data_IF_267232329921
#
_entry.id   IF_267232329921
#
_cell.length_a   1.000
_cell.length_b   1.000
_cell.length_c   1.000
_cell.angle_alpha   90.00
_cell.angle_beta   90.00
_cell.angle_gamma   90.00
#
_symmetry.space_group_name_H-M   'P 1'
#
loop_
_entity.id
_entity.type
_entity.pdbx_description
1 polymer ?
#
# COMPACT_ATOMS: atom_id res chain seq x y z
N UNK A 1 -81.04 -14.37 -17.85
CA UNK A 1 -79.85 -14.27 -19.07
C UNK A 1 -79.22 -14.08 -18.87
N UNK A 2 -77.86 -14.83 -18.56
CA UNK A 2 -77.38 -15.80 -19.84
C UNK A 2 -76.35 -14.88 -21.16
N UNK A 3 -75.11 -15.28 -20.17
CA UNK A 3 -74.15 -15.03 -21.37
C UNK A 3 -72.53 -15.32 -20.87
N UNK A 4 -71.84 -16.42 -20.61
CA UNK A 4 -70.53 -16.19 -20.09
C UNK A 4 -69.62 -15.04 -21.25
N UNK A 5 -68.60 -14.69 -20.60
CA UNK A 5 -66.87 -14.25 -21.35
C UNK A 5 -65.76 -15.05 -20.42
N UNK A 6 -65.47 -16.46 -20.67
CA UNK A 6 -64.36 -17.03 -20.41
C UNK A 6 -63.23 -16.17 -21.45
N UNK A 7 -61.64 -15.36 -20.49
CA UNK A 7 -60.54 -15.36 -20.68
C UNK A 7 -60.06 -15.97 -19.84
N UNK A 8 -58.57 -16.25 -20.73
CA UNK A 8 -57.78 -16.91 -20.38
C UNK A 8 -57.19 -17.54 -19.51
N UNK A 9 -56.85 -18.45 -18.68
CA UNK A 9 -55.79 -18.72 -17.50
C UNK A 9 -54.34 -18.24 -18.38
N UNK A 10 -53.74 -17.44 -18.56
CA UNK A 10 -52.20 -17.63 -18.40
C UNK A 10 -51.56 -16.01 -18.47
N UNK A 11 -51.12 -16.21 -16.80
CA UNK A 11 -50.48 -14.85 -16.28
C UNK A 11 -49.90 -15.53 -15.38
N UNK A 12 -49.25 -16.65 -15.03
CA UNK A 12 -48.86 -16.68 -13.94
C UNK A 12 -46.91 -16.75 -13.34
N UNK A 13 -46.23 -16.11 -15.00
CA UNK A 13 -45.15 -16.89 -15.05
C UNK A 13 -43.92 -15.09 -15.12
N UNK A 14 -44.50 -14.35 -15.42
CA UNK A 14 -43.95 -12.91 -15.60
C UNK A 14 -43.58 -12.15 -14.85
N UNK A 15 -44.08 -12.65 -13.19
CA UNK A 15 -43.53 -11.89 -12.35
C UNK A 15 -41.84 -12.20 -11.81
N UNK A 16 -41.73 -13.59 -12.10
CA UNK A 16 -40.05 -14.33 -12.02
C UNK A 16 -38.92 -13.88 -12.62
N UNK A 17 -39.33 -13.37 -13.96
CA UNK A 17 -38.55 -13.26 -15.12
C UNK A 17 -38.06 -11.38 -15.08
N UNK A 18 -39.10 -10.71 -14.96
CA UNK A 18 -39.05 -9.14 -14.87
C UNK A 18 -37.83 -8.89 -13.46
N UNK A 19 -38.29 -9.77 -11.91
CA UNK A 19 -37.53 -9.55 -11.13
C UNK A 19 -35.86 -9.84 -10.90
N UNK A 20 -36.05 -10.80 -12.13
CA UNK A 20 -34.54 -11.17 -12.45
C UNK A 20 -33.96 -10.70 -13.37
N UNK A 21 -34.63 -10.02 -14.20
CA UNK A 21 -33.36 -8.93 -15.22
C UNK A 21 -33.25 -7.78 -14.84
N UNK A 22 -34.36 -7.30 -13.67
CA UNK A 22 -33.97 -6.19 -12.65
C UNK A 22 -32.80 -5.88 -11.85
N UNK A 23 -32.66 -7.14 -11.36
CA UNK A 23 -31.64 -7.54 -10.64
C UNK A 23 -29.94 -7.54 -11.69
N UNK A 24 -30.45 -7.77 -12.80
CA UNK A 24 -29.17 -7.71 -13.85
C UNK A 24 -28.83 -6.48 -14.25
N UNK A 25 -29.41 -5.10 -14.23
CA UNK A 25 -29.01 -4.33 -14.14
C UNK A 25 -29.22 -3.24 -12.74
N UNK A 26 -28.49 -3.61 -11.58
CA UNK A 26 -27.57 -2.65 -10.59
C UNK A 26 -26.79 -1.22 -11.70
N UNK A 27 -27.40 -0.10 -11.82
CA UNK A 27 -26.64 0.80 -12.11
C UNK A 27 -25.56 0.74 -11.09
N UNK A 28 -23.78 1.04 -12.06
CA UNK A 28 -22.92 1.23 -10.50
C UNK A 28 -23.14 1.94 -9.66
N UNK A 29 -23.37 2.11 -8.61
CA UNK A 29 -23.68 2.66 -7.52
C UNK A 29 -22.27 3.63 -7.15
N UNK A 30 -22.79 5.20 -8.35
CA UNK A 30 -21.98 6.12 -7.93
C UNK A 30 -21.62 6.15 -6.73
N UNK A 31 -20.48 6.56 -6.00
CA UNK A 31 -20.53 7.16 -4.45
C UNK A 31 -21.11 8.25 -4.04
N UNK A 32 -21.85 8.08 -2.71
CA UNK A 32 -22.19 9.48 -2.66
C UNK A 32 -21.34 10.43 -2.09
N UNK A 33 -21.61 11.78 -2.72
CA UNK A 33 -20.92 12.87 -2.51
C UNK A 33 -20.66 13.47 -0.89
N UNK A 34 -21.52 12.91 -0.44
CA UNK A 34 -21.76 13.13 0.72
C UNK A 34 -21.67 11.66 1.66
N UNK A 35 -20.32 11.34 2.66
CA UNK A 35 -20.39 10.35 3.63
C UNK A 35 -20.94 10.29 4.85
N UNK A 36 -22.10 9.68 5.02
CA UNK A 36 -22.67 9.43 6.03
C UNK A 36 -22.86 8.71 7.07
N UNK A 37 -21.76 7.58 7.15
CA UNK A 37 -21.67 6.44 7.91
C UNK A 37 -20.15 6.14 7.70
N UNK A 38 -19.80 5.42 8.70
CA UNK A 38 -18.28 4.96 8.47
C UNK A 38 -18.20 4.11 7.65
N UNK A 39 -18.97 3.62 6.86
CA UNK A 39 -18.71 1.85 5.89
C UNK A 39 -18.42 3.24 4.82
N UNK A 40 -19.10 4.52 4.26
CA UNK A 40 -18.82 5.13 3.43
C UNK A 40 -17.26 5.65 3.13
N UNK A 41 -16.49 5.37 4.25
CA UNK A 41 -15.14 5.85 4.37
C UNK A 41 -14.01 4.72 3.54
N UNK A 42 -14.61 3.77 3.67
CA UNK A 42 -13.80 2.74 3.29
C UNK A 42 -13.84 2.08 1.44
N UNK A 43 -13.21 2.28 0.59
CA UNK A 43 -12.89 3.06 -0.67
C UNK A 43 -13.04 1.43 -1.28
N UNK A 44 -14.09 0.62 -0.86
CA UNK A 44 -14.25 -1.07 -1.64
C UNK A 44 -15.94 -0.54 -2.37
N UNK A 45 -15.82 -1.22 -3.21
CA UNK A 45 -17.26 -1.01 -3.80
C UNK A 45 -17.38 -2.74 -4.26
N UNK A 46 -16.68 -3.59 -4.91
CA UNK A 46 -17.19 -4.81 -4.90
C UNK A 46 -16.00 -5.67 -4.71
N UNK A 47 -16.38 -6.99 -3.81
CA UNK A 47 -15.34 -7.53 -4.08
C UNK A 47 -15.39 -9.33 -4.99
N UNK A 48 -14.46 -9.25 -5.87
CA UNK A 48 -14.99 -10.67 -6.65
C UNK A 48 -14.22 -11.97 -6.18
N UNK A 49 -14.61 -12.31 -5.26
CA UNK A 49 -13.67 -13.41 -4.46
C UNK A 49 -13.49 -14.49 -5.28
N UNK A 50 -14.01 -15.11 -6.11
CA UNK A 50 -13.06 -16.28 -6.84
C UNK A 50 -12.05 -15.92 -8.09
N UNK A 51 -11.74 -14.38 -8.34
CA UNK A 51 -10.69 -14.04 -9.12
C UNK A 51 -9.92 -13.31 -8.08
N UNK A 52 -10.02 -12.96 -6.47
CA UNK A 52 -8.97 -12.78 -6.20
C UNK A 52 -9.19 -10.80 -5.96
N UNK A 53 -10.05 -10.13 -6.34
CA UNK A 53 -9.72 -9.34 -7.20
C UNK A 53 -11.02 -7.97 -6.01
N UNK A 54 -10.05 -7.12 -5.59
CA UNK A 54 -11.46 -5.82 -5.62
C UNK A 54 -11.78 -4.93 -6.40
N UNK A 55 -12.59 -4.11 -6.39
CA UNK A 55 -12.94 -3.03 -7.15
C UNK A 55 -13.45 -1.90 -5.95
N UNK A 56 -12.36 -0.97 -5.86
CA UNK A 56 -12.87 0.23 -5.34
C UNK A 56 -13.58 1.19 -6.06
N UNK A 57 -13.77 1.66 -7.15
CA UNK A 57 -14.34 2.02 -7.96
C UNK A 57 -14.71 1.74 -9.10
N UNK A 58 -16.08 1.56 -10.00
CA UNK A 58 -16.11 1.49 -11.27
C UNK A 58 -15.16 1.45 -11.95
N UNK A 59 -14.61 0.09 -12.69
CA UNK A 59 -13.61 -0.18 -13.48
C UNK A 59 -12.05 -0.08 -12.90
N UNK A 60 -12.17 0.03 -11.58
CA UNK A 60 -10.51 0.25 -11.35
C UNK A 60 -10.46 -1.38 -10.52
N UNK A 61 -9.74 -1.55 -10.59
CA UNK A 61 -9.49 -3.45 -10.38
C UNK A 61 -8.36 -3.52 -9.46
N UNK A 62 -8.06 -4.30 -8.00
CA UNK A 62 -7.21 -4.15 -7.66
C UNK A 62 -6.40 -5.39 -7.25
N UNK A 63 -5.38 -5.56 -6.95
CA UNK A 63 -4.71 -6.62 -6.49
C UNK A 63 -3.33 -6.25 -5.66
N UNK A 64 -3.39 -7.41 -4.54
CA UNK A 64 -1.82 -6.81 -3.47
C UNK A 64 -1.02 -8.14 -3.85
N UNK A 65 -0.10 -8.25 -3.65
CA UNK A 65 1.41 -8.97 -3.72
C UNK A 65 2.23 -9.05 -2.13
N UNK A 66 2.38 -9.82 -1.67
CA UNK A 66 2.99 -9.98 -0.37
C UNK A 66 4.69 -9.75 -1.21
N UNK A 67 5.37 -9.23 -1.06
CA UNK A 67 7.03 -8.91 -1.28
C UNK A 67 7.82 -9.64 -0.11
N UNK A 68 8.70 -10.69 -0.65
CA UNK A 68 9.71 -10.81 0.49
C UNK A 68 11.12 -9.95 0.91
N UNK A 69 11.53 -9.69 2.02
CA UNK A 69 12.20 -8.93 1.81
C UNK A 69 13.50 -9.10 1.54
N UNK A 70 14.68 -8.48 1.06
CA UNK A 70 16.39 -9.46 0.26
C UNK A 70 16.88 -8.37 1.63
N UNK A 71 18.37 -8.97 1.61
CA UNK A 71 19.28 -8.18 1.84
C UNK A 71 19.85 -7.05 0.42
N UNK A 72 19.57 -5.69 1.04
CA UNK A 72 20.32 -4.59 0.37
C UNK A 72 21.24 -3.81 0.79
N UNK A 73 21.23 -3.91 2.02
CA UNK A 73 21.92 -2.91 3.00
C UNK A 73 23.23 -3.49 2.90
N UNK A 74 23.54 -5.02 3.05
CA UNK A 74 24.74 -6.02 2.97
C UNK A 74 25.33 -6.59 1.78
N UNK A 75 24.61 -6.21 0.61
CA UNK A 75 25.17 -7.07 -0.66
C UNK A 75 26.20 -5.54 -0.97
N UNK A 76 26.65 -6.26 -1.80
CA UNK A 76 28.31 -5.60 -2.87
C UNK A 76 27.28 -4.09 -4.09
N UNK A 77 27.78 -2.99 -4.09
CA UNK A 77 26.89 -1.89 -4.71
C UNK A 77 26.54 -2.26 -6.24
N UNK A 78 27.46 -3.48 -6.75
CA UNK A 78 27.05 -4.13 -8.27
C UNK A 78 25.84 -4.84 -8.00
N UNK A 79 25.38 -5.70 -6.91
CA UNK A 79 24.56 -6.31 -6.65
C UNK A 79 23.06 -5.09 -6.47
N UNK A 80 23.88 -4.17 -5.79
CA UNK A 80 22.52 -2.92 -5.84
C UNK A 80 22.00 -2.44 -6.84
N UNK A 81 23.03 -2.28 -7.50
CA UNK A 81 23.03 -1.74 -9.21
C UNK A 81 21.53 -2.84 -9.83
N UNK A 82 22.16 -3.90 -9.51
CA UNK A 82 21.12 -5.23 -10.24
C UNK A 82 19.87 -5.18 -9.75
N UNK A 83 19.85 -5.06 -8.73
CA UNK A 83 18.37 -4.80 -7.73
C UNK A 83 17.91 -3.49 -8.04
N UNK A 84 18.49 -2.10 -8.21
CA UNK A 84 17.54 -1.14 -8.69
C UNK A 84 17.15 -1.18 -10.19
N UNK A 85 18.12 -1.56 -11.36
CA UNK A 85 17.49 -1.45 -12.41
C UNK A 85 16.57 -2.76 -12.77
N UNK A 86 17.16 -3.42 -12.05
CA UNK A 86 15.65 -4.43 -11.97
C UNK A 86 14.03 -3.52 -11.73
N UNK A 87 13.90 -3.22 -10.72
CA UNK A 87 13.06 -2.37 -10.38
C UNK A 87 12.95 -1.23 -11.40
N UNK A 88 14.00 -0.60 -11.55
CA UNK A 88 13.48 0.09 -12.81
C UNK A 88 12.90 0.11 -13.74
N UNK A 89 13.01 -1.40 -14.24
CA UNK A 89 12.60 -1.92 -15.64
C UNK A 89 11.46 -2.22 -14.97
N UNK A 90 11.19 -3.13 -13.93
CA UNK A 90 9.47 -3.18 -13.66
C UNK A 90 8.48 -2.00 -13.78
N UNK A 91 8.82 -0.89 -13.18
CA UNK A 91 8.29 0.62 -13.11
C UNK A 91 7.95 0.60 -14.64
N UNK A 92 9.41 0.42 -15.67
CA UNK A 92 8.62 0.85 -17.60
C UNK A 92 7.89 -0.02 -17.58
N UNK A 93 7.75 -1.24 -17.33
CA UNK A 93 6.72 -2.39 -17.69
C UNK A 93 5.23 -2.37 -17.46
N UNK A 94 5.21 -1.14 -16.73
CA UNK A 94 3.91 -0.55 -16.12
C UNK A 94 3.05 0.11 -17.32
N UNK A 95 1.93 -0.61 -17.57
CA UNK A 95 1.27 0.10 -18.85
C UNK A 95 0.59 1.64 -18.52
N UNK A 96 -0.43 2.36 -19.02
CA UNK A 96 -0.81 3.46 -19.23
C UNK A 96 -1.68 3.69 -18.24
N UNK A 97 -2.93 2.42 -18.15
CA UNK A 97 -4.09 2.17 -17.60
C UNK A 97 -3.58 1.37 -16.30
N UNK A 98 -2.61 1.04 -15.79
CA UNK A 98 -2.05 0.72 -14.79
C UNK A 98 -1.24 1.97 -13.32
N UNK A 99 -1.80 1.53 -12.19
CA UNK A 99 -1.41 2.51 -11.03
C UNK A 99 -0.70 1.34 -10.32
N UNK A 100 0.29 1.30 -9.80
CA UNK A 100 1.53 0.86 -8.37
C UNK A 100 1.06 1.82 -7.29
N UNK A 101 1.17 1.20 -6.44
CA UNK A 101 1.37 1.73 -4.96
C UNK A 101 1.95 0.24 -4.15
N UNK A 102 3.81 0.69 -3.63
CA UNK A 102 4.43 -0.32 -3.21
C UNK A 102 4.21 0.57 -1.12
N UNK A 103 3.94 -0.55 -0.34
CA UNK A 103 3.09 -0.07 1.05
C UNK A 103 4.49 -0.88 1.94
N UNK A 104 4.44 -0.08 2.81
CA UNK A 104 5.43 -0.89 4.00
C UNK A 104 4.03 -0.43 5.53
N UNK A 105 3.56 -1.78 5.95
CA UNK A 105 3.07 -1.16 7.01
C UNK A 105 3.70 -2.04 7.86
N UNK A 106 4.13 -0.88 9.03
CA UNK A 106 4.81 -1.31 10.56
C UNK A 106 3.89 -1.87 11.66
N UNK A 107 4.08 -2.88 12.21
CA UNK A 107 2.92 -3.38 13.16
C UNK A 107 3.68 -3.70 14.74
N UNK A 108 3.22 -3.29 15.98
CA UNK A 108 3.50 -3.74 16.72
C UNK A 108 3.02 -4.82 16.92
N UNK A 109 4.15 -5.75 17.16
CA UNK A 109 3.98 -7.22 17.47
C UNK A 109 3.36 -7.48 18.55
N UNK A 110 1.85 -8.38 17.91
CA UNK A 110 1.31 -8.71 19.32
C UNK A 110 1.63 -10.18 20.01
N UNK A 111 1.82 -9.35 20.92
CA UNK A 111 2.75 -10.27 21.98
C UNK A 111 1.79 -11.43 22.22
N UNK A 112 0.88 -12.14 22.48
CA UNK A 112 -0.41 -13.08 22.40
C UNK A 112 0.03 -13.50 21.05
N UNK A 113 -0.10 -13.55 19.80
CA UNK A 113 0.24 -14.18 18.70
C UNK A 113 1.73 -14.60 18.78
N UNK A 114 3.02 -13.52 19.23
CA UNK A 114 4.13 -14.03 19.18
C UNK A 114 4.34 -15.15 20.11
N UNK A 115 3.56 -15.30 21.54
CA UNK A 115 3.79 -16.51 22.01
C UNK A 115 3.28 -17.24 21.77
N UNK A 116 1.98 -17.94 20.56
CA UNK A 116 1.98 -18.59 20.09
C UNK A 116 2.79 -19.26 19.05
N UNK A 117 3.41 -18.16 18.51
CA UNK A 117 3.90 -18.98 16.90
C UNK A 117 5.38 -19.23 17.11
N UNK A 118 5.96 -18.57 18.41
CA UNK A 118 7.35 -18.56 18.67
C UNK A 118 7.55 -19.55 20.18
N UNK A 119 6.39 -19.62 21.05
CA UNK A 119 6.82 -20.53 22.16
C UNK A 119 6.89 -22.28 22.28
N UNK A 120 7.88 -22.72 22.70
CA UNK A 120 8.03 -24.43 22.57
C UNK A 120 6.87 -24.39 23.71
N UNK A 121 6.21 -25.25 22.55
CA UNK A 121 4.68 -26.11 23.31
C UNK A 121 5.25 -26.77 24.66
N UNK A 122 4.67 -26.53 25.56
CA UNK A 122 4.93 -27.88 26.68
C UNK A 122 4.65 -28.91 26.54
N UNK A 123 5.55 -29.95 26.89
CA UNK A 123 5.35 -31.23 26.70
C UNK A 123 4.80 -32.14 27.94
N UNK A 124 4.22 -31.53 28.92
CA UNK A 124 4.12 -32.64 30.06
C UNK A 124 5.10 -32.79 31.11
N UNK A 125 6.22 -33.06 30.65
CA UNK A 125 7.29 -33.53 31.17
C UNK A 125 8.24 -33.22 32.01
N UNK A 126 8.97 -33.54 32.85
CA UNK A 126 10.55 -32.46 33.38
C UNK A 126 11.40 -31.93 33.13
N UNK A 127 10.64 -31.70 31.86
CA UNK A 127 11.63 -30.31 30.98
C UNK A 127 11.00 -29.33 30.71
N UNK A 128 10.11 -29.14 31.19
CA UNK A 128 9.00 -27.86 31.13
C UNK A 128 9.27 -27.10 32.15
N UNK A 129 10.05 -27.03 32.84
CA UNK A 129 11.25 -26.03 34.12
C UNK A 129 12.04 -25.32 32.66
N UNK A 130 12.58 -26.05 32.20
CA UNK A 130 13.77 -25.51 31.04
C UNK A 130 12.63 -24.82 30.21
N UNK A 131 11.59 -25.48 29.19
CA UNK A 131 10.96 -24.86 28.59
C UNK A 131 10.74 -23.27 28.84
N UNK A 132 10.10 -23.44 30.46
CA UNK A 132 9.77 -21.90 31.04
C UNK A 132 10.79 -20.84 30.87
N UNK A 133 12.27 -21.21 31.28
CA UNK A 133 12.85 -20.75 31.31
C UNK A 133 13.56 -20.06 29.51
N UNK A 134 13.26 -21.28 28.75
CA UNK A 134 13.35 -20.51 27.38
C UNK A 134 12.15 -19.62 26.69
N UNK A 135 11.36 -20.07 26.86
CA UNK A 135 10.39 -19.14 26.63
C UNK A 135 10.44 -17.60 27.17
N UNK A 136 10.87 -17.71 28.42
CA UNK A 136 11.22 -16.46 29.20
C UNK A 136 12.36 -15.67 28.48
N UNK A 137 13.32 -16.56 28.54
CA UNK A 137 14.47 -15.58 27.52
C UNK A 137 13.82 -15.18 26.09
N UNK A 138 12.91 -16.14 25.17
CA UNK A 138 12.51 -15.54 23.94
C UNK A 138 11.55 -14.47 23.83
N UNK A 139 10.90 -14.33 25.07
CA UNK A 139 9.89 -13.22 25.79
C UNK A 139 10.82 -11.58 25.87
N UNK A 140 11.96 -12.18 26.83
CA UNK A 140 12.87 -10.78 26.72
C UNK A 140 13.59 -10.46 25.83
N UNK A 141 14.06 -11.28 24.78
CA UNK A 141 14.72 -10.99 23.55
C UNK A 141 13.58 -10.21 22.56
N UNK A 142 13.12 -10.74 22.41
CA UNK A 142 11.40 -10.10 21.52
C UNK A 142 11.28 -8.65 22.23
N UNK A 143 11.59 -8.79 23.24
CA UNK A 143 11.11 -6.75 23.50
C UNK A 143 12.59 -6.44 23.54
N UNK A 144 13.77 -7.01 23.92
CA UNK A 144 15.57 -6.41 23.40
C UNK A 144 15.56 -6.18 22.12
N UNK A 145 15.27 -6.80 21.21
CA UNK A 145 15.70 -7.14 20.06
C UNK A 145 15.10 -5.38 19.19
N UNK A 146 15.37 -4.14 18.80
CA UNK A 146 14.96 -2.94 18.88
C UNK A 146 13.37 -3.16 18.56
N UNK A 147 12.67 -3.38 19.29
CA UNK A 147 11.28 -2.87 19.87
C UNK A 147 9.94 -3.51 18.92
N UNK A 148 9.89 -4.88 18.43
CA UNK A 148 8.84 -5.63 18.41
C UNK A 148 8.32 -4.90 17.45
N UNK A 149 8.92 -4.47 16.82
CA UNK A 149 7.53 -3.93 15.09
C UNK A 149 8.03 -5.08 14.05
N UNK A 150 7.12 -5.80 13.63
CA UNK A 150 6.84 -6.19 12.42
C UNK A 150 7.08 -5.30 10.84
N UNK A 151 7.17 -5.95 10.17
CA UNK A 151 7.06 -4.59 8.81
C UNK A 151 6.93 -5.68 7.39
N UNK A 152 5.84 -5.34 7.23
CA UNK A 152 5.27 -6.01 5.65
C UNK A 152 5.37 -5.42 4.69
N UNK A 153 5.98 -5.58 4.07
CA UNK A 153 5.88 -5.34 2.04
C UNK A 153 4.99 -5.51 1.36
N UNK A 154 3.75 -4.66 0.93
CA UNK A 154 2.90 -5.16 -0.17
C UNK A 154 3.18 -4.11 -1.39
N UNK A 155 3.22 -4.86 -2.63
CA UNK A 155 2.71 -4.38 -3.94
C UNK A 155 1.32 -4.06 -4.21
N UNK A 156 0.74 -2.64 -4.27
CA UNK A 156 -0.98 -3.18 -4.93
C UNK A 156 -1.10 -2.42 -6.87
N UNK A 157 -1.64 -3.23 -7.09
CA UNK A 157 -1.29 -2.75 -8.41
C UNK A 157 -3.35 -2.82 -8.97
N UNK A 158 -3.51 -1.57 -9.21
CA UNK A 158 -4.71 -0.49 -9.93
C UNK A 158 -4.86 -1.27 -11.91
N UNK A 159 -5.81 -1.72 -11.82
CA UNK A 159 -5.92 -1.82 -13.53
C UNK A 159 -7.15 -1.43 -13.71
N UNK A 160 -7.03 -0.07 -14.81
CA UNK A 160 -8.08 0.50 -15.29
C UNK A 160 -8.82 0.02 -16.63
N UNK A 161 -10.04 -1.10 -16.14
CA UNK A 161 -11.02 -2.04 -17.44
C UNK A 161 -12.21 -1.74 -17.59
N UNK A 162 -12.86 -1.92 -18.39
CA UNK A 162 -14.32 -1.66 -18.64
C UNK A 162 -15.13 -2.72 -18.02
N UNK A 163 -14.36 -4.40 -17.97
CA UNK A 163 -14.95 -5.14 -17.70
C UNK A 163 -14.03 -5.83 -16.69
N UNK A 164 -14.35 -6.85 -15.59
CA UNK A 164 -13.65 -7.21 -14.81
C UNK A 164 -13.07 -8.78 -15.59
N UNK A 165 -13.35 -9.42 -16.90
CA UNK A 165 -12.85 -10.34 -17.62
C UNK A 165 -11.52 -10.22 -18.07
N UNK A 166 -11.39 -8.61 -18.72
CA UNK A 166 -10.29 -7.62 -18.96
C UNK A 166 -9.38 -7.66 -18.33
N UNK A 167 -9.77 -7.36 -17.03
CA UNK A 167 -8.89 -7.10 -15.42
C UNK A 167 -8.21 -8.49 -15.54
N UNK A 168 -8.97 -9.71 -15.33
CA UNK A 168 -8.47 -11.07 -14.94
C UNK A 168 -7.82 -11.36 -15.77
N UNK A 169 -7.83 -11.23 -16.96
CA UNK A 169 -7.09 -11.53 -18.04
C UNK A 169 -5.45 -10.91 -18.10
N UNK A 170 -4.98 -9.92 -17.79
CA UNK A 170 -4.47 -8.93 -17.39
C UNK A 170 -3.17 -9.60 -16.05
N UNK A 171 -4.18 -8.95 -14.93
CA UNK A 171 -3.59 -10.01 -13.48
C UNK A 171 -3.19 -11.22 -13.66
N UNK A 172 -4.12 -12.30 -14.67
CA UNK A 172 -2.98 -13.81 -14.47
C UNK A 172 -1.80 -13.53 -15.41
N UNK A 173 -1.65 -12.49 -16.87
CA UNK A 173 -0.46 -12.35 -17.14
C UNK A 173 0.58 -11.44 -16.25
N UNK A 174 0.39 -10.40 -15.19
CA UNK A 174 0.73 -10.07 -14.15
C UNK A 174 1.67 -10.67 -13.40
N UNK A 175 0.86 -11.37 -12.57
CA UNK A 175 0.99 -12.23 -11.88
C UNK A 175 2.61 -13.00 -12.06
N UNK A 176 2.38 -13.89 -12.89
CA UNK A 176 3.80 -14.50 -13.73
C UNK A 176 4.64 -13.59 -13.79
N UNK A 177 4.77 -12.27 -14.58
CA UNK A 177 5.74 -10.97 -14.67
C UNK A 177 6.37 -10.88 -13.78
N UNK A 178 5.23 -10.14 -12.90
CA UNK A 178 5.65 -9.90 -11.25
C UNK A 178 6.72 -10.91 -10.56
N UNK A 179 5.97 -11.96 -10.54
CA UNK A 179 6.82 -12.72 -9.55
C UNK A 179 8.13 -13.09 -10.41
N UNK A 180 8.27 -13.21 -11.82
CA UNK A 180 9.65 -13.54 -12.42
C UNK A 180 10.67 -12.42 -11.96
N UNK A 181 10.23 -11.14 -12.31
CA UNK A 181 11.02 -9.71 -11.87
C UNK A 181 11.76 -10.06 -10.85
N UNK A 182 10.91 -10.09 -9.06
CA UNK A 182 11.17 -10.31 -7.98
C UNK A 182 11.95 -11.27 -7.69
N UNK A 183 11.65 -12.84 -8.65
CA UNK A 183 13.08 -13.62 -8.07
C UNK A 183 14.11 -13.22 -9.31
N UNK A 184 14.07 -12.52 -9.83
CA UNK A 184 15.83 -12.03 -10.43
C UNK A 184 16.17 -11.22 -9.77
N UNK A 185 15.55 -10.05 -8.84
CA UNK A 185 16.54 -9.52 -7.94
C UNK A 185 16.93 -10.61 -6.73
N UNK A 186 16.12 -11.49 -6.47
CA UNK A 186 16.00 -13.03 -5.41
C UNK A 186 15.62 -12.58 -4.17
N UNK A 187 13.92 -11.98 -4.68
CA UNK A 187 12.96 -11.62 -3.47
C UNK A 187 11.46 -12.33 -4.24
N UNK A 188 10.60 -12.13 -3.63
CA UNK A 188 9.22 -12.68 -4.11
C UNK A 188 8.33 -11.98 -3.78
N UNK A 189 7.21 -12.22 -5.31
CA UNK A 189 6.24 -11.22 -5.62
C UNK A 189 4.45 -12.43 -5.43
N UNK A 190 4.30 -12.81 -4.01
CA UNK A 190 3.28 -13.64 -4.13
C UNK A 190 1.63 -12.88 -4.09
N UNK A 191 0.61 -13.20 -4.77
CA UNK A 191 -0.73 -12.66 -4.86
C UNK A 191 -1.17 -12.75 -3.47
N UNK A 192 -1.26 -12.11 -2.79
CA UNK A 192 -2.36 -11.95 -1.41
C UNK A 192 -3.95 -12.65 -1.56
N UNK A 193 -4.24 -13.47 -0.44
CA UNK A 193 -5.79 -13.78 -0.62
C UNK A 193 -6.63 -12.69 -0.52
N UNK A 194 -8.01 -13.09 -1.20
CA UNK A 194 -8.75 -12.11 -0.82
C UNK A 194 -9.20 -11.23 1.01
N UNK A 195 -9.46 -12.83 1.60
CA UNK A 195 -9.25 -12.98 3.33
C UNK A 195 -8.59 -12.14 4.07
N UNK A 196 -7.03 -12.44 3.79
CA UNK A 196 -5.92 -12.26 3.99
C UNK A 196 -5.83 -10.35 3.80
N UNK A 197 -6.07 -10.18 2.72
CA UNK A 197 -6.28 -8.60 2.17
C UNK A 197 -7.50 -8.05 3.42
N UNK A 198 -8.57 -8.66 3.49
CA UNK A 198 -9.75 -8.15 4.09
C UNK A 198 -8.79 -8.45 5.83
N UNK A 199 -8.35 -8.93 5.96
CA UNK A 199 -7.75 -8.89 7.51
C UNK A 199 -6.98 -7.55 7.61
N UNK A 200 -5.87 -7.43 6.39
CA UNK A 200 -4.86 -6.19 6.39
C UNK A 200 -5.97 -4.72 6.42
N UNK A 201 -6.69 -5.25 5.69
CA UNK A 201 -7.79 -3.54 5.84
C UNK A 201 -8.05 -3.25 6.95
N UNK A 202 -8.89 -4.78 7.74
CA UNK A 202 -9.66 -4.78 8.91
C UNK A 202 -8.59 -4.28 10.12
N UNK A 203 -7.25 -4.69 10.14
CA UNK A 203 -6.33 -4.40 11.14
C UNK A 203 -5.63 -3.30 11.04
N UNK A 204 -5.79 -2.16 9.85
CA UNK A 204 -5.74 -0.81 9.88
C UNK A 204 -6.38 0.16 10.53
N UNK A 205 -7.66 -0.29 10.11
CA UNK A 205 -9.27 0.35 10.95
C UNK A 205 -9.17 -0.02 12.11
N UNK A 206 -8.98 -1.31 12.55
CA UNK A 206 -9.07 -1.91 13.96
C UNK A 206 -7.80 -2.04 14.79
N UNK A 207 -7.27 -1.11 15.22
CA UNK A 207 -5.94 -0.87 15.62
C UNK A 207 -5.67 -1.97 17.20
N UNK A 208 -6.98 -1.92 17.75
CA UNK A 208 -6.58 -2.06 18.96
C UNK A 208 -7.25 -3.53 19.08
N UNK A 209 -7.72 -4.34 18.10
CA UNK A 209 -8.26 -5.72 18.05
C UNK A 209 -8.22 -6.53 16.32
N UNK A 210 -6.41 -6.19 16.47
CA UNK A 210 -5.63 -6.98 15.18
C UNK A 210 -5.25 -8.54 15.56
N UNK A 211 -5.03 -9.25 13.95
CA UNK A 211 -5.45 -10.07 14.30
C UNK A 211 -6.83 -11.21 14.75
N UNK A 212 -7.77 -10.60 15.10
CA UNK A 212 -8.92 -10.98 15.70
C UNK A 212 -9.85 -11.85 14.08
N UNK A 213 -9.48 -10.87 13.06
CA UNK A 213 -10.26 -11.01 11.75
C UNK A 213 -10.49 -12.41 11.22
N UNK A 214 -9.72 -13.28 11.50
CA UNK A 214 -9.24 -15.18 10.41
C UNK A 214 -9.22 -15.57 11.92
N UNK A 215 -9.49 -14.89 13.44
CA UNK A 215 -9.74 -16.47 14.05
C UNK A 215 -9.94 -17.57 14.12
N UNK A 216 -9.79 -18.47 14.09
CA UNK A 216 -10.25 -19.67 14.06
C UNK A 216 -10.83 -20.24 15.26
N UNK A 217 -11.92 -19.99 15.83
CA UNK A 217 -12.89 -20.29 17.00
C UNK A 217 -12.84 -22.22 16.85
N UNK A 218 -12.50 -22.94 17.89
CA UNK A 218 -13.65 -24.30 18.47
C UNK A 218 -14.65 -24.11 18.94
N UNK A 219 -15.84 -24.16 17.39
CA UNK A 219 -17.48 -24.26 18.13
C UNK A 219 -17.73 -25.46 18.56
N UNK A 220 -18.73 -26.41 19.51
CA UNK A 220 -19.10 -27.27 19.29
C UNK A 220 -20.58 -27.43 18.83
N UNK A 221 -20.68 -28.27 17.64
CA UNK A 221 -21.75 -28.44 17.50
C UNK A 221 -22.80 -29.46 17.72
N UNK A 222 -23.61 -29.28 18.60
CA UNK A 222 -24.34 -29.53 19.26
C UNK A 222 -25.39 -30.54 18.21
N UNK A 223 -25.22 -30.36 16.85
CA UNK A 223 -26.07 -31.31 16.01
C UNK A 223 -25.14 -32.51 15.53
N UNK A 224 -23.98 -32.39 15.10
CA UNK A 224 -23.19 -32.99 14.67
C UNK A 224 -22.04 -33.92 15.71
N UNK A 225 -22.00 -33.41 16.72
CA UNK A 225 -21.69 -34.09 18.09
C UNK A 225 -20.10 -33.43 18.08
N UNK A 226 -19.69 -33.17 16.90
CA UNK A 226 -17.89 -32.65 16.78
C UNK A 226 -17.91 -31.06 16.81
N UNK A 227 -16.67 -31.21 17.57
CA UNK A 227 -15.98 -29.68 17.54
C UNK A 227 -15.39 -29.36 16.07
N UNK A 228 -16.09 -28.21 15.48
CA UNK A 228 -16.06 -27.50 14.55
C UNK A 228 -15.01 -25.99 14.50
N UNK A 229 -13.84 -26.13 14.32
CA UNK A 229 -13.09 -24.91 13.62
C UNK A 229 -13.96 -24.03 13.08
N UNK A 230 -14.84 -22.80 13.69
CA UNK A 230 -15.37 -21.84 12.39
C UNK A 230 -14.37 -20.47 12.79
N UNK A 231 -14.53 -20.28 11.54
CA UNK A 231 -13.19 -18.71 11.25
C UNK A 231 -14.27 -17.70 11.44
N UNK A 232 -14.08 -16.65 12.23
CA UNK A 232 -14.98 -15.69 12.33
C UNK A 232 -15.63 -15.04 10.90
N UNK A 233 -14.70 -14.91 10.03
CA UNK A 233 -14.99 -14.24 8.94
C UNK A 233 -15.58 -15.09 7.96
N UNK A 234 -16.75 -14.89 7.26
CA UNK A 234 -17.00 -16.17 5.88
C UNK A 234 -18.05 -15.22 4.99
N UNK A 235 -17.64 -15.35 3.77
CA UNK A 235 -18.81 -14.45 2.85
C UNK A 235 -19.88 -14.96 2.97
N UNK A 236 -20.47 -16.64 2.95
CA UNK A 236 -21.57 -17.12 2.79
C UNK A 236 -22.20 -16.50 4.14
N UNK A 237 -21.44 -16.36 5.26
CA UNK A 237 -22.32 -15.77 6.32
C UNK A 237 -22.58 -14.45 6.30
N UNK A 238 -21.67 -13.66 5.79
CA UNK A 238 -21.86 -12.17 5.50
C UNK A 238 -23.38 -12.30 4.35
N UNK A 239 -23.41 -12.83 3.84
CA UNK A 239 -24.67 -12.70 2.71
C UNK A 239 -25.66 -13.25 3.12
N UNK A 240 -25.78 -14.06 4.30
CA UNK A 240 -26.87 -14.94 4.90
C UNK A 240 -27.30 -13.87 6.01
N UNK A 241 -26.13 -12.98 6.59
CA UNK A 241 -26.83 -12.18 7.41
C UNK A 241 -27.38 -10.72 6.67
N UNK A 242 -26.96 -10.41 5.14
CA UNK A 242 -27.51 -9.58 4.49
C UNK A 242 -26.75 -8.09 5.02
N UNK A 243 -25.38 -8.29 5.63
CA UNK A 243 -24.28 -7.80 5.67
C UNK A 243 -23.41 -7.39 4.59
N UNK A 244 -22.75 -6.23 4.69
CA UNK A 244 -21.60 -5.99 3.25
C UNK A 244 -20.46 -5.92 4.29
N UNK A 245 -19.27 -6.56 3.23
CA UNK A 245 -18.19 -6.33 4.02
C UNK A 245 -17.37 -5.50 4.72
N UNK A 246 -17.81 -4.06 4.23
CA UNK A 246 -17.51 -2.46 4.43
C UNK A 246 -18.16 -2.67 6.10
N UNK A 247 -19.25 -3.64 6.34
CA UNK A 247 -20.08 -3.14 7.95
C UNK A 247 -19.03 -4.14 8.78
N UNK A 248 -18.15 -5.40 8.34
CA UNK A 248 -17.68 -5.56 9.04
C UNK A 248 -16.16 -5.63 9.22
N UNK A 249 -15.50 -5.08 8.12
CA UNK A 249 -14.07 -4.16 8.12
C UNK A 249 -14.20 -2.59 9.09
N UNK A 250 -15.16 -2.13 8.97
CA UNK A 250 -15.41 -0.40 9.23
C UNK A 250 -15.15 -0.76 11.22
N UNK A 251 -14.47 0.48 11.23
CA UNK A 251 -14.08 0.67 12.95
C UNK A 251 -15.09 1.06 13.43
N UNK A 252 -15.20 0.60 14.67
CA UNK A 252 -16.68 1.48 15.74
C UNK A 252 -16.35 2.98 15.67
N UNK A 253 -15.37 3.59 15.17
CA UNK A 253 -16.02 5.11 14.81
C UNK A 253 -14.40 5.64 14.01
N UNK A 254 -15.00 6.02 13.38
CA UNK A 254 -13.71 7.52 12.39
C UNK A 254 -14.17 8.44 12.74
N UNK A 255 -13.09 9.90 12.80
CA UNK A 255 -13.55 11.24 13.01
C UNK A 255 -12.02 12.11 12.48
N UNK A 256 -12.60 12.86 11.20
CA UNK A 256 -11.76 13.30 10.91
C UNK A 256 -10.90 15.11 11.18
N UNK A 257 -10.48 15.10 11.42
CA UNK A 257 -9.68 16.93 12.13
C UNK A 257 -9.11 17.16 11.43
N UNK A 258 -8.77 19.04 11.48
CA UNK A 258 -7.55 19.30 10.55
C UNK A 258 -6.23 19.04 10.29
N UNK A 259 -5.81 18.41 11.55
CA UNK A 259 -4.36 17.94 11.59
C UNK A 259 -4.11 16.54 11.72
N UNK A 260 -4.70 15.91 12.06
CA UNK A 260 -5.45 14.37 12.79
C UNK A 260 -6.44 13.68 12.68
N UNK A 261 -6.34 12.53 12.72
CA UNK A 261 -7.38 11.41 12.42
C UNK A 261 -8.16 10.89 13.99
N UNK A 262 -9.16 10.58 14.09
CA UNK A 262 -9.70 9.57 15.78
C UNK A 262 -10.41 8.47 15.20
N UNK A 263 -9.34 7.14 15.14
CA UNK A 263 -10.06 5.62 14.65
C UNK A 263 -9.92 4.83 16.08
N UNK A 264 -11.39 4.52 16.53
CA UNK A 264 -11.42 4.55 18.07
C UNK A 264 -10.99 4.72 18.76
N UNK A 265 -9.77 4.13 19.54
CA UNK A 265 -9.46 4.72 20.95
C UNK A 265 -8.08 5.45 20.09
N UNK A 266 -7.72 5.14 18.97
CA UNK A 266 -6.19 6.02 18.78
C UNK A 266 -6.44 7.27 17.96
N UNK A 267 -5.13 7.43 18.04
CA UNK A 267 -4.99 9.04 16.90
C UNK A 267 -3.67 8.21 16.03
N UNK A 268 -4.62 9.29 14.72
CA UNK A 268 -3.99 8.77 13.35
C UNK A 268 -3.14 10.34 13.35
N UNK A 269 -2.41 10.35 11.64
CA UNK A 269 -2.05 11.85 10.94
C UNK A 269 -0.98 11.18 9.78
N UNK A 270 -1.86 12.07 8.65
CA UNK A 270 -1.49 12.14 7.31
C UNK A 270 -0.32 13.11 7.05
N UNK A 271 0.50 12.16 6.86
CA UNK A 271 2.41 13.21 6.65
C UNK A 271 2.39 13.26 4.78
N UNK A 272 2.64 13.63 4.27
CA UNK A 272 2.92 14.03 2.96
C UNK A 272 4.62 14.30 2.50
N UNK A 273 5.26 13.90 1.61
CA UNK A 273 6.74 14.22 1.55
C UNK A 273 6.41 15.39 0.36
N UNK A 274 6.32 16.86 0.42
CA UNK A 274 6.41 17.97 -0.39
C UNK A 274 7.22 18.20 -1.78
N UNK A 275 8.44 17.84 -1.16
CA UNK A 275 9.87 18.13 -2.38
C UNK A 275 10.62 16.43 -1.65
N UNK A 276 11.40 16.51 -3.05
CA UNK A 276 12.66 16.21 -2.88
C UNK A 276 13.67 16.63 -3.34
N UNK A 277 15.25 16.46 -3.22
CA UNK A 277 16.41 17.09 -3.34
C UNK A 277 16.69 16.09 -4.78
N UNK A 278 17.65 17.01 -5.42
CA UNK A 278 18.12 16.79 -6.81
C UNK A 278 18.58 14.94 -6.88
N UNK A 279 19.21 14.95 -5.69
CA UNK A 279 19.87 13.05 -5.46
C UNK A 279 19.24 13.07 -4.15
N UNK A 280 18.02 11.82 -4.20
CA UNK A 280 17.63 10.70 -3.09
C UNK A 280 18.82 9.63 -2.90
N UNK A 281 18.69 9.34 -2.21
CA UNK A 281 20.09 8.46 -1.05
C UNK A 281 19.05 6.95 -1.37
N UNK A 282 19.57 6.12 -1.79
CA UNK A 282 18.51 4.63 -1.78
C UNK A 282 18.25 4.02 -0.56
N UNK A 283 18.59 4.62 1.03
CA UNK A 283 18.87 4.34 2.25
C UNK A 283 17.39 5.35 2.77
N UNK A 284 17.02 6.63 2.24
CA UNK A 284 16.03 7.77 2.64
C UNK A 284 14.78 6.25 2.75
N UNK A 285 14.44 5.94 2.19
CA UNK A 285 12.91 5.18 2.44
C UNK A 285 12.81 4.21 3.36
N UNK A 286 13.90 3.34 3.63
CA UNK A 286 14.40 2.03 4.47
C UNK A 286 14.66 3.19 5.66
N UNK A 287 14.97 4.00 5.85
CA UNK A 287 15.27 4.92 7.19
C UNK A 287 14.42 5.35 7.73
N UNK A 288 13.11 5.91 6.99
CA UNK A 288 11.83 6.26 7.53
C UNK A 288 11.24 5.05 7.75
N UNK A 289 11.14 3.83 6.82
CA UNK A 289 10.39 2.98 7.00
C UNK A 289 10.48 1.80 8.18
N UNK A 290 11.73 2.19 8.53
CA UNK A 290 12.86 1.26 9.88
C UNK A 290 12.27 2.00 10.99
N UNK A 291 11.67 3.00 11.09
CA UNK A 291 11.62 3.80 12.52
C UNK A 291 10.33 3.02 13.55
N UNK A 292 10.28 3.18 14.37
CA UNK A 292 9.85 2.50 15.60
C UNK A 292 8.60 2.60 16.32
N UNK A 293 7.55 2.75 15.23
CA UNK A 293 6.47 2.73 15.87
C UNK A 293 5.40 2.14 14.75
N UNK A 294 3.81 2.36 14.94
CA UNK A 294 3.37 2.15 14.14
C UNK A 294 2.47 3.28 12.69
N UNK A 295 2.99 2.22 11.61
CA UNK A 295 2.94 3.05 10.29
C UNK A 295 1.92 2.71 9.32
N UNK A 296 1.74 3.33 8.37
CA UNK A 296 1.76 2.63 6.91
C UNK A 296 2.77 3.87 6.18
N UNK A 297 3.58 3.53 5.09
CA UNK A 297 3.95 4.36 4.21
C UNK A 297 3.28 3.60 2.91
N UNK A 298 2.92 4.51 2.24
CA UNK A 298 2.50 4.71 0.69
C UNK A 298 3.44 5.30 -0.60
N UNK A 299 3.67 4.65 -1.19
CA UNK A 299 4.71 5.33 -2.15
C UNK A 299 3.60 4.69 -3.66
N UNK A 300 2.89 5.84 -4.10
CA UNK A 300 1.75 5.21 -5.31
C UNK A 300 2.83 5.88 -6.72
N UNK A 301 2.69 5.53 -7.71
CA UNK A 301 3.30 5.29 -8.62
C UNK A 301 2.46 5.40 -9.59
N UNK A 302 2.31 6.19 -10.94
CA UNK A 302 1.32 5.93 -12.46
C UNK A 302 2.33 6.27 -13.43
N UNK A 303 2.54 5.76 -14.45
CA UNK A 303 3.35 5.87 -15.74
C UNK A 303 1.97 7.42 -16.11
N UNK A 304 3.32 7.70 -16.89
CA UNK A 304 2.83 9.51 -17.68
C UNK A 304 2.69 8.23 -19.39
N UNK A 305 1.17 8.94 -20.08
CA UNK A 305 1.69 8.70 -21.43
C UNK A 305 2.77 9.75 -21.91
N UNK A 306 2.92 9.04 -23.31
CA UNK A 306 3.85 9.87 -24.09
C UNK A 306 3.85 11.24 -24.37
N UNK A 307 2.46 11.26 -24.66
CA UNK A 307 1.79 12.79 -25.01
C UNK A 307 2.21 13.49 -23.76
N UNK A 308 1.76 12.76 -22.62
CA UNK A 308 1.64 14.28 -21.40
C UNK A 308 2.98 14.47 -20.98
N UNK A 309 4.06 13.45 -21.57
CA UNK A 309 5.99 13.15 -21.10
C UNK A 309 6.04 14.37 -22.10
N UNK A 310 5.73 14.08 -23.44
CA UNK A 310 6.53 15.29 -24.14
C UNK A 310 5.72 16.52 -23.89
N UNK A 311 4.33 16.98 -23.44
CA UNK A 311 3.56 17.99 -23.26
C UNK A 311 4.82 18.88 -21.88
N UNK A 312 4.81 17.81 -20.88
CA UNK A 312 5.74 18.28 -19.41
C UNK A 312 6.81 18.88 -20.03
N UNK A 313 7.35 17.98 -21.05
CA UNK A 313 9.24 18.02 -21.20
C UNK A 313 9.18 19.83 -21.95
N UNK A 314 8.32 19.57 -22.62
CA UNK A 314 8.29 20.93 -23.79
C UNK A 314 7.56 22.36 -23.19
N UNK A 315 6.63 21.66 -22.40
CA UNK A 315 6.64 23.12 -21.39
C UNK A 315 7.86 23.59 -20.66
N UNK A 316 8.25 22.63 -19.55
CA UNK A 316 9.83 23.06 -19.48
C UNK A 316 10.75 23.36 -19.16
N UNK A 317 11.20 23.12 -20.59
CA UNK A 317 11.84 23.19 -21.31
C UNK A 317 11.59 25.41 -22.24
N UNK A 318 10.22 25.52 -22.35
CA UNK A 318 9.91 26.56 -23.21
C UNK A 318 9.70 27.49 -21.92
N UNK A 319 9.27 27.10 -20.60
CA UNK A 319 9.86 27.85 -19.09
C UNK A 319 11.14 28.47 -19.20
N UNK A 320 11.68 27.88 -19.61
CA UNK A 320 13.69 28.15 -19.18
C UNK A 320 14.08 28.54 -19.95
N UNK A 321 13.32 28.84 -21.44
CA UNK A 321 13.88 29.41 -22.54
C UNK A 321 13.47 31.20 -22.60
N UNK A 322 12.13 30.95 -21.77
CA UNK A 322 11.49 32.29 -21.21
C UNK A 322 12.57 33.07 -20.73
N UNK A 323 12.79 32.70 -19.53
CA UNK A 323 13.49 32.88 -18.53
C UNK A 323 14.54 33.48 -18.94
N UNK A 324 15.25 32.24 -19.66
CA UNK A 324 17.34 33.08 -20.30
C UNK A 324 16.46 34.21 -21.37
N UNK A 325 15.47 34.29 -22.21
CA UNK A 325 15.05 35.42 -23.14
C UNK A 325 15.09 36.84 -21.87
N UNK A 326 14.11 36.30 -21.13
CA UNK A 326 13.94 37.47 -20.16
C UNK A 326 15.06 38.33 -19.30
N UNK A 327 16.40 37.23 -18.88
CA UNK A 327 17.78 37.80 -18.21
C UNK A 327 18.78 38.25 -19.65
N UNK A 328 18.43 38.39 -20.92
CA UNK A 328 19.14 38.47 -22.08
C UNK A 328 18.48 39.77 -22.40
N UNK A 329 17.21 39.84 -22.71
CA UNK A 329 16.41 41.25 -22.42
C UNK A 329 16.97 42.51 -21.44
N UNK A 330 17.08 41.71 -20.41
CA UNK A 330 17.54 42.79 -19.34
C UNK A 330 18.72 42.73 -18.93
N UNK A 331 19.60 41.83 -19.35
CA UNK A 331 20.84 42.16 -19.72
C UNK A 331 21.48 43.43 -20.78
N UNK A 332 20.64 43.42 -21.57
CA UNK A 332 20.79 44.10 -22.96
C UNK A 332 20.27 45.69 -22.73
N UNK A 333 19.12 45.84 -21.58
CA UNK A 333 18.82 47.48 -20.97
C UNK A 333 19.96 47.65 -20.26
N UNK A 334 20.54 46.87 -19.72
CA UNK A 334 21.49 47.33 -18.44
C UNK A 334 23.18 47.29 -18.90
N UNK A 335 22.85 47.48 -20.46
CA UNK A 335 24.54 47.48 -21.39
C UNK A 335 25.47 46.38 -20.60
N UNK A 336 25.01 45.50 -20.04
CA UNK A 336 25.56 44.37 -19.96
C UNK A 336 25.75 42.82 -21.38
N UNK A 337 26.56 42.26 -21.41
CA UNK A 337 26.72 41.38 -22.29
C UNK A 337 25.23 40.16 -22.13
N UNK A 338 24.62 40.00 -23.33
CA UNK A 338 23.51 39.11 -23.55
C UNK A 338 23.62 37.77 -23.06
N UNK A 339 25.37 37.59 -23.44
CA UNK A 339 25.39 36.25 -22.77
C UNK A 339 26.16 35.85 -21.85
N UNK A 340 25.44 36.70 -20.45
CA UNK A 340 25.96 36.84 -19.01
C UNK A 340 24.76 36.27 -18.72
N UNK A 341 24.64 34.68 -19.22
CA UNK A 341 22.86 34.03 -18.29
C UNK A 341 24.26 33.48 -17.23
N UNK A 342 23.49 33.10 -15.77
CA UNK A 342 23.72 32.20 -14.95
C UNK A 342 23.70 30.75 -15.09
N UNK A 343 24.66 30.80 -14.55
CA UNK A 343 25.27 28.91 -15.03
C UNK A 343 24.26 28.10 -14.71
N UNK A 344 23.53 27.92 -13.74
CA UNK A 344 22.02 27.33 -13.10
C UNK A 344 21.03 27.24 -14.24
N UNK A 345 20.40 28.47 -14.87
CA UNK A 345 19.82 28.22 -15.94
C UNK A 345 19.78 27.20 -17.10
N UNK A 346 21.37 27.79 -17.71
CA UNK A 346 22.35 27.48 -18.23
C UNK A 346 22.33 25.28 -17.92
N UNK A 347 22.29 25.47 -17.20
CA UNK A 347 22.39 23.55 -16.88
C UNK A 347 21.15 23.04 -16.89
N UNK A 348 20.19 23.85 -16.21
CA UNK A 348 18.51 23.28 -15.92
C UNK A 348 18.19 23.11 -17.71
N UNK A 349 18.22 24.34 -18.61
CA UNK A 349 18.24 23.78 -19.89
C UNK A 349 18.78 22.18 -20.53
N UNK A 350 20.41 22.41 -20.20
CA UNK A 350 20.51 20.77 -20.57
C UNK A 350 20.29 19.60 -20.04
N UNK A 351 19.50 19.84 -18.57
CA UNK A 351 19.32 18.73 -17.80
C UNK A 351 17.86 18.19 -18.58
N UNK A 352 17.13 19.06 -18.95
CA UNK A 352 15.89 18.90 -19.53
C UNK A 352 16.20 18.44 -20.90
N UNK A 353 17.08 19.19 -21.51
CA UNK A 353 17.67 18.44 -22.59
C UNK A 353 18.07 16.55 -23.07
N UNK A 354 18.72 16.77 -21.81
CA UNK A 354 19.26 14.92 -21.58
C UNK A 354 18.28 14.57 -21.46
N UNK A 355 17.26 14.50 -20.37
CA UNK A 355 15.98 14.03 -20.01
C UNK A 355 15.49 13.15 -20.78
N UNK A 356 15.21 14.57 -22.00
CA UNK A 356 14.38 14.16 -23.14
C UNK A 356 14.80 13.38 -24.31
N UNK A 357 16.10 13.51 -24.29
CA UNK A 357 16.56 12.20 -24.82
C UNK A 357 17.03 11.22 -24.18
N UNK A 358 17.05 10.84 -23.51
CA UNK A 358 17.02 9.60 -22.27
C UNK A 358 15.43 8.97 -22.59
N UNK A 359 14.55 9.62 -22.51
CA UNK A 359 13.25 9.35 -22.25
C UNK A 359 12.70 8.72 -24.19
N UNK A 360 13.76 9.38 -25.18
CA UNK A 360 13.06 9.05 -26.22
C UNK A 360 14.13 7.80 -26.87
N UNK A 361 15.25 7.45 -26.33
CA UNK A 361 15.98 6.38 -26.22
C UNK A 361 15.11 4.92 -25.28
N UNK A 362 14.12 5.22 -24.87
CA UNK A 362 13.73 4.36 -23.77
C UNK A 362 14.06 4.00 -22.83
N UNK A 363 15.38 4.65 -22.11
CA UNK A 363 16.08 4.30 -20.96
C UNK A 363 14.86 4.82 -20.20
N UNK A 364 14.73 5.90 -19.99
CA UNK A 364 13.62 6.68 -18.81
C UNK A 364 12.36 6.79 -19.12
N UNK A 365 11.31 6.93 -17.86
CA UNK A 365 10.02 7.16 -18.08
C UNK A 365 9.69 8.12 -17.28
N UNK A 366 8.57 8.87 -17.05
CA UNK A 366 8.05 9.66 -16.23
C UNK A 366 6.81 9.30 -15.54
N UNK A 367 7.02 9.56 -14.03
CA UNK A 367 5.72 8.71 -13.14
C UNK A 367 5.37 9.73 -12.32
N UNK A 368 4.05 9.77 -12.67
CA UNK A 368 3.36 11.08 -11.20
C UNK A 368 3.28 10.12 -10.21
N UNK A 369 3.70 10.38 -8.95
CA UNK A 369 4.33 9.82 -7.82
C UNK A 369 3.61 10.57 -6.22
N UNK A 370 3.56 9.65 -5.55
CA UNK A 370 2.93 10.45 -4.04
C UNK A 370 3.26 9.49 -3.01
N UNK A 371 4.46 9.82 -2.35
CA UNK A 371 4.86 9.38 -1.32
C UNK A 371 4.08 10.24 0.10
N UNK A 372 3.18 9.07 0.83
CA UNK A 372 2.31 9.59 2.35
C UNK A 372 2.47 8.49 3.27
N UNK A 373 2.89 8.94 4.04
CA UNK A 373 3.04 8.19 5.80
C UNK A 373 1.81 8.66 6.25
N UNK A 374 1.13 7.91 7.10
CA UNK A 374 0.30 7.67 8.28
C UNK A 374 0.64 6.98 9.23
N UNK A 375 0.82 7.89 10.16
CA UNK A 375 1.55 7.09 11.57
C UNK A 375 0.24 7.33 12.76
N UNK A 376 0.54 6.16 13.83
CA UNK A 376 -0.84 5.74 14.55
C UNK A 376 0.03 6.02 16.07
N UNK A 377 -1.03 7.03 17.19
CA UNK A 377 -0.28 6.71 18.36
C UNK A 377 -2.15 6.39 18.79
N UNK A 378 -1.68 6.00 20.32
CA UNK A 378 -2.08 6.20 21.95
C UNK A 378 -2.92 7.48 21.91
N UNK A 379 -1.69 8.14 22.04
CA UNK A 379 -1.62 9.86 22.65
C UNK A 379 -1.35 10.60 21.64
N UNK A 380 -2.20 11.78 21.98
CA UNK A 380 -1.50 13.08 21.10
C UNK A 380 0.16 13.42 20.94
N UNK A 381 0.29 13.47 22.74
CA UNK A 381 1.46 14.00 22.49
C UNK A 381 2.67 12.74 21.85
N UNK A 382 2.30 11.22 22.01
CA UNK A 382 3.09 10.16 21.08
C UNK A 382 2.99 10.79 19.72
N UNK A 383 1.51 11.01 19.28
CA UNK A 383 1.50 11.09 17.77
C UNK A 383 2.39 12.36 17.15
N UNK A 384 2.54 13.56 17.84
CA UNK A 384 3.30 14.60 17.51
C UNK A 384 4.73 14.32 17.81
N UNK A 385 5.21 13.38 18.48
CA UNK A 385 7.05 13.15 18.56
C UNK A 385 7.20 11.89 17.13
N UNK A 386 6.11 11.33 17.05
CA UNK A 386 5.89 10.39 15.47
C UNK A 386 5.81 11.11 14.53
N UNK A 387 5.27 12.11 14.51
CA UNK A 387 5.13 12.78 13.12
C UNK A 387 6.92 13.99 13.28
N UNK A 388 7.00 14.27 14.51
CA UNK A 388 8.28 14.62 14.29
C UNK A 388 9.57 14.03 14.09
N UNK A 389 9.13 12.94 14.19
CA UNK A 389 10.57 11.52 14.50
C UNK A 389 10.73 11.95 12.50
N UNK A 390 9.48 11.52 12.21
CA UNK A 390 9.15 11.42 10.39
C UNK A 390 9.91 12.58 9.57
N UNK A 391 9.39 13.57 9.92
CA UNK A 391 9.34 15.12 9.70
C UNK A 391 11.12 15.29 9.96
N UNK A 392 12.16 15.31 11.16
CA UNK A 392 13.06 15.11 10.87
C UNK A 392 14.13 14.40 10.51
N UNK A 393 13.91 12.58 9.86
CA UNK A 393 14.43 11.91 8.87
C UNK A 393 14.52 12.32 8.16
N UNK A 394 13.29 12.63 7.40
CA UNK A 394 12.84 13.78 5.70
C UNK A 394 14.17 14.84 5.34
N UNK A 395 13.99 15.81 6.59
CA UNK A 395 14.93 16.74 6.76
C UNK A 395 16.50 16.40 6.59
N UNK A 396 16.74 15.17 6.98
CA UNK A 396 18.40 14.65 6.94
C UNK A 396 18.98 14.69 5.83
N UNK A 397 18.13 14.24 5.16
CA UNK A 397 18.35 13.93 3.39
C UNK A 397 17.62 14.84 2.44
N UNK A 398 17.20 16.31 3.07
CA UNK A 398 16.45 17.25 2.00
C UNK A 398 15.48 16.89 1.45
N UNK A 399 14.61 15.81 2.43
CA UNK A 399 13.09 15.94 1.60
C UNK A 399 12.22 16.72 2.55
N UNK A 400 11.66 17.53 2.17
CA UNK A 400 10.36 18.31 2.71
C UNK A 400 9.02 17.42 2.97
N UNK A 401 8.72 16.65 4.15
CA UNK A 401 7.45 16.46 4.60
C UNK A 401 6.86 17.13 5.51
N UNK A 402 5.21 17.29 5.45
CA UNK A 402 4.45 18.41 6.06
C UNK A 402 3.14 17.58 6.38
N UNK A 403 2.94 17.63 7.30
CA UNK A 403 1.49 17.60 7.55
C UNK A 403 0.38 17.72 6.47
N UNK A 404 -0.74 16.69 6.08
CA UNK A 404 -2.05 17.17 5.27
C UNK A 404 -3.07 17.67 6.28
N UNK A 405 -2.83 18.82 6.48
CA UNK A 405 -3.63 20.13 6.92
C UNK A 405 -5.23 19.78 6.30
N UNK A 406 -6.28 20.16 6.97
CA UNK A 406 -7.82 19.45 5.98
C UNK A 406 -7.58 18.65 5.16
N UNK A 407 -6.70 17.79 5.05
CA UNK A 407 -6.69 16.63 3.76
C UNK A 407 -6.19 15.50 4.62
N UNK A 408 -6.62 15.18 5.79
CA UNK A 408 -6.27 13.98 6.59
C UNK A 408 -7.19 12.77 6.09
N UNK A 409 -8.20 12.66 5.70
CA UNK A 409 -8.61 11.81 4.87
C UNK A 409 -8.12 11.22 3.53
N UNK A 410 -8.22 12.22 2.73
CA UNK A 410 -7.59 11.82 1.64
C UNK A 410 -5.99 10.99 1.90
N UNK A 411 -5.43 12.06 2.42
CA UNK A 411 -3.92 11.09 3.37
C UNK A 411 -4.47 10.02 3.02
N UNK A 412 -4.91 9.72 4.26
CA UNK A 412 -5.55 8.24 5.18
C UNK A 412 -5.69 7.59 3.88
N UNK A 413 -6.83 7.46 3.15
CA UNK A 413 -7.60 6.99 1.93
C UNK A 413 -6.22 6.42 1.30
N UNK A 414 -5.52 7.61 0.66
CA UNK A 414 -4.28 7.08 -0.02
C UNK A 414 -3.32 5.92 0.34
N UNK A 415 -3.17 5.52 1.46
CA UNK A 415 -2.30 4.99 2.09
C UNK A 415 -2.80 3.55 2.42
N UNK A 416 -3.94 3.50 1.89
CA UNK A 416 -4.68 2.25 2.11
C UNK A 416 -4.19 1.16 1.06
N UNK A 417 -4.09 0.34 1.06
CA UNK A 417 -4.14 -1.27 0.19
C UNK A 417 -4.89 -1.35 -0.96
N UNK A 418 -5.38 0.13 -1.68
CA UNK A 418 -6.44 0.55 -2.52
C UNK A 418 -5.74 0.83 -3.87
N UNK A 419 -4.90 1.23 -3.62
CA UNK A 419 -3.89 1.91 -5.22
C UNK A 419 -5.15 2.85 -5.05
N UNK A 420 -6.00 3.67 -4.15
CA UNK A 420 -6.79 4.88 -4.53
C UNK A 420 -5.74 6.07 -3.90
N UNK A 421 -5.35 6.83 -4.84
CA UNK A 421 -4.51 8.06 -4.52
C UNK A 421 -5.68 9.33 -4.40
N UNK A 422 -5.81 10.17 -3.56
CA UNK A 422 -7.13 11.40 -3.56
C UNK A 422 -6.49 12.45 -3.49
N UNK A 423 -5.05 12.56 -3.39
CA UNK A 423 -4.14 13.82 -3.06
C UNK A 423 -3.77 14.92 -4.70
N UNK A 424 -3.97 15.55 -4.50
CA UNK A 424 -4.26 16.31 -5.93
C UNK A 424 -2.68 16.79 -6.41
N UNK A 425 -1.72 17.18 -4.89
CA UNK A 425 -0.48 17.48 -5.26
C UNK A 425 0.19 16.75 -5.54
N UNK A 426 0.98 16.51 -6.70
CA UNK A 426 1.80 14.51 -6.64
C UNK A 426 3.07 15.71 -7.46
N UNK A 427 3.73 14.92 -7.62
CA UNK A 427 5.24 14.90 -8.35
C UNK A 427 5.43 14.36 -9.46
N UNK A 428 5.93 14.97 -10.25
CA UNK A 428 7.02 13.91 -11.48
C UNK A 428 8.50 13.29 -11.45
N UNK A 429 8.48 11.83 -11.15
CA UNK A 429 9.88 11.51 -11.01
C UNK A 429 10.06 10.63 -12.24
N UNK A 430 11.52 10.23 -12.99
CA UNK A 430 11.76 9.65 -13.66
C UNK A 430 12.13 7.83 -13.17
N UNK A 431 12.19 7.21 -13.92
CA UNK A 431 12.16 5.98 -13.51
C UNK A 431 13.71 5.12 -12.29
N UNK A 432 14.52 6.24 -12.65
CA UNK A 432 15.62 5.77 -11.35
C UNK A 432 15.56 6.12 -10.42
N UNK A 433 14.58 7.37 -10.27
CA UNK A 433 14.31 8.22 -9.16
C UNK A 433 13.38 7.35 -8.24
N UNK A 434 12.36 6.79 -9.35
CA UNK A 434 11.37 5.66 -8.48
C UNK A 434 11.53 4.33 -7.86
N UNK A 435 12.96 3.87 -8.62
CA UNK A 435 13.99 2.81 -8.44
C UNK A 435 14.11 2.92 -6.50
N UNK A 436 15.23 4.04 -6.87
CA UNK A 436 15.77 4.52 -5.30
C UNK A 436 14.85 4.15 -3.91
N UNK A 437 13.22 4.24 -4.43
CA UNK A 437 11.77 4.18 -3.40
C UNK A 437 11.65 2.76 -3.24
N UNK A 438 13.10 1.89 -2.60
CA UNK A 438 12.85 0.58 -2.98
C UNK A 438 12.70 -0.22 -0.82
N UNK A 439 11.64 -1.42 -1.47
CA UNK A 439 11.51 -1.88 -0.12
C UNK A 439 12.58 -2.64 0.79
N UNK A 440 13.61 -2.84 0.47
CA UNK A 440 14.44 -3.77 0.78
C UNK A 440 15.28 -3.39 1.54
N UNK A 441 15.83 -3.75 2.81
CA UNK A 441 17.07 -3.10 3.74
C UNK A 441 17.68 -4.46 3.90
N UNK A 442 17.07 -5.05 4.98
CA UNK A 442 18.09 -6.53 5.79
C UNK A 442 16.83 -7.64 5.44
N UNK A 443 17.09 -8.72 5.45
CA UNK A 443 16.73 -9.55 5.44
C UNK A 443 16.30 -10.50 6.51
N UNK A 444 15.11 -10.44 7.09
CA UNK A 444 14.81 -11.33 8.44
C UNK A 444 14.17 -12.89 8.06
N UNK A 445 14.60 -13.36 9.27
CA UNK A 445 14.46 -15.02 8.85
C UNK A 445 13.61 -15.64 10.11
N UNK A 446 12.14 -15.66 9.49
CA UNK A 446 11.46 -15.59 10.47
C UNK A 446 10.06 -16.75 10.21
N UNK A 447 10.41 -18.31 10.92
CA UNK A 447 9.50 -19.08 10.55
C UNK A 447 8.86 -19.47 11.68
N UNK A 448 7.30 -19.81 11.04
CA UNK A 448 6.11 -19.77 11.97
C UNK A 448 6.62 -21.44 12.56
N UNK A 449 6.40 -21.59 14.41
CA UNK A 449 6.92 -22.58 14.80
C UNK A 449 8.08 -23.33 14.87
N UNK A 450 9.22 -21.83 14.26
CA UNK A 450 10.78 -22.00 14.13
C UNK A 450 11.46 -22.11 16.04
N UNK A 451 12.84 -22.41 15.80
CA UNK A 451 13.43 -22.94 17.26
C UNK A 451 14.19 -21.11 17.10
N UNK A 452 14.23 -20.26 18.26
CA UNK A 452 15.49 -19.24 18.28
C UNK A 452 16.69 -20.05 18.27
N UNK A 453 17.47 -19.38 17.35
CA UNK A 453 18.95 -19.51 17.23
C UNK A 453 19.70 -18.56 17.97
N UNK A 454 19.21 -16.89 17.45
CA UNK A 454 20.19 -15.80 17.85
C UNK A 454 19.11 -14.78 17.46
N UNK A 455 20.02 -13.29 17.60
CA UNK A 455 19.59 -12.29 17.24
C UNK A 455 19.80 -11.40 15.48
N UNK A 456 19.37 -11.12 15.15
CA UNK A 456 20.02 -10.44 13.93
C UNK A 456 20.99 -8.89 14.23
N UNK A 457 22.54 -9.21 13.63
CA UNK A 457 22.84 -8.55 14.00
C UNK A 457 23.22 -7.09 13.95
N UNK A 458 22.36 -6.89 12.60
CA UNK A 458 22.26 -5.69 12.24
C UNK A 458 20.63 -4.90 12.49
N UNK A 459 19.30 -5.64 12.79
CA UNK A 459 18.06 -5.40 13.06
C UNK A 459 17.96 -5.64 14.32
N UNK A 460 18.42 -6.30 14.87
CA UNK A 460 18.52 -6.95 16.60
C UNK A 460 16.96 -8.18 16.41
N UNK A 461 16.63 -8.49 15.71
CA UNK A 461 15.06 -9.05 15.46
C UNK A 461 15.18 -10.40 15.93
N UNK A 462 14.78 -11.54 15.99
CA UNK A 462 14.62 -12.89 16.77
C UNK A 462 14.92 -13.55 15.47
N UNK A 463 15.88 -14.23 15.06
CA UNK A 463 16.26 -15.25 13.71
C UNK A 463 15.43 -16.41 14.66
N UNK A 464 14.09 -16.93 13.11
CA UNK A 464 13.48 -18.32 13.96
C UNK A 464 13.63 -18.89 12.57
N UNK A 465 14.02 -20.55 12.93
CA UNK A 465 14.00 -21.26 11.80
C UNK A 465 13.59 -22.87 12.35
N UNK A 466 13.45 -23.76 11.13
CA UNK A 466 13.03 -25.35 11.61
C UNK A 466 13.61 -25.64 10.60
N UNK A 467 14.63 -26.55 11.23
CA UNK A 467 15.94 -27.25 10.17
C UNK A 467 15.31 -28.23 9.77
#
# INVERSE_FOLDING_TARGET
>A
MGRNKTVDKRDVNNGSFLTRLLSAFRKPKKMKDVKETVQDSIPIMTIHENENIIESYPGCYVKNYHLDEINYRTCSDKEQDIILTTLRSFYNCLGIRMECTLHSINRPMNVGQFMEDSFIKYTGTKWDKLIRQLNEILLKRGFEGKNGISKDWYLTIAIHADDLKKAVAVFKALDVSIDKQFKAMGSSATPVRIEERLEILHDIYNLDNRGEFLTKTKVYNQETGNTEEVVSFDFNNIRSMGITVNDVIGPSSIQYFPNYIRIGNQYARAIKVMEYPAFLSDDFYTDVTNMNFHMISAFYVKPLSMNETDALINSQLAYVREEKNNIQVRNRRNAVSEDMIPPETIEKENEILKLRDEIRENDEHLFETTLTFVVFAPTMELLDEYTDSIISECKKVSVTADVLYDQQEEGFVSTLPLAVNLLKVKRTLKSSTVAVVQPFSNLEIYEKDGINYSLNAISKNLILYNR
#
